data_IF_010786690836
#
_entry.id   IF_010786690836
#
_cell.length_a   1.000
_cell.length_b   1.000
_cell.length_c   1.000
_cell.angle_alpha   90.00
_cell.angle_beta   90.00
_cell.angle_gamma   90.00
#
_symmetry.space_group_name_H-M   'P 1'
#
loop_
_entity.id
_entity.type
_entity.pdbx_description
1 polymer ?
#
# COMPACT_ATOMS: atom_id res chain seq x y z
N UNK A 1 14.16 21.29 -0.89
CA UNK A 1 14.13 20.18 -0.68
C UNK A 1 12.89 19.57 -2.48
N UNK A 2 13.54 18.77 -2.61
CA UNK A 2 12.60 17.71 -3.76
C UNK A 2 11.31 16.96 -3.08
N UNK A 3 10.09 17.83 -3.33
CA UNK A 3 8.61 16.92 -3.23
C UNK A 3 8.54 15.72 -2.93
N UNK A 4 8.08 14.88 -2.11
CA UNK A 4 7.69 13.60 -1.98
C UNK A 4 6.65 12.96 -1.72
N UNK A 5 6.27 12.48 -2.13
CA UNK A 5 5.10 11.45 -1.46
C UNK A 5 5.11 10.27 -0.94
N UNK A 6 4.15 9.60 -0.43
CA UNK A 6 4.34 8.08 -0.18
C UNK A 6 2.57 7.58 -0.63
N UNK A 7 2.56 6.83 -1.29
CA UNK A 7 1.64 6.12 -1.66
C UNK A 7 2.13 4.66 -1.20
N UNK A 8 1.36 3.90 -0.18
CA UNK A 8 0.89 3.05 0.57
C UNK A 8 -0.05 2.21 0.63
N UNK A 9 -0.25 0.94 0.96
CA UNK A 9 -0.84 0.04 1.28
C UNK A 9 -0.85 -0.63 2.50
N UNK A 10 -1.54 -0.74 3.69
CA UNK A 10 -1.33 -1.06 4.93
C UNK A 10 -2.85 -1.40 5.74
N UNK A 11 -2.60 -2.83 6.32
CA UNK A 11 -3.76 -3.78 6.96
C UNK A 11 -3.43 -3.30 8.68
N UNK A 12 -4.37 -3.27 9.59
CA UNK A 12 -4.25 -3.35 10.53
C UNK A 12 -5.58 -4.58 10.88
N UNK A 13 -5.60 -4.86 12.72
CA UNK A 13 -6.58 -6.39 12.96
C UNK A 13 -5.06 -7.69 12.79
N UNK A 14 -6.14 -8.78 12.61
CA UNK A 14 -5.50 -9.69 12.62
C UNK A 14 -4.51 -10.08 11.41
N UNK A 15 -3.61 -10.18 11.51
CA UNK A 15 -1.51 -10.28 11.02
C UNK A 15 -1.01 -11.23 11.95
N UNK A 16 -0.59 -12.01 10.45
CA UNK A 16 0.45 -12.76 10.69
C UNK A 16 1.83 -11.56 11.14
N UNK A 17 2.56 -11.83 12.25
CA UNK A 17 3.63 -11.28 12.59
C UNK A 17 4.58 -11.72 13.50
N UNK A 18 5.74 -11.95 13.29
CA UNK A 18 6.90 -12.39 14.45
C UNK A 18 6.59 -14.30 14.56
N UNK A 19 6.51 -14.96 13.59
CA UNK A 19 5.95 -16.22 13.36
C UNK A 19 4.65 -16.65 13.76
N UNK A 20 3.83 -15.95 14.64
CA UNK A 20 2.12 -16.02 15.03
C UNK A 20 1.25 -14.87 14.43
N UNK A 21 -0.04 -15.39 14.60
CA UNK A 21 -1.21 -14.55 14.01
C UNK A 21 -1.17 -13.93 15.64
N UNK A 22 -1.74 -12.15 15.12
CA UNK A 22 -1.96 -11.12 16.52
C UNK A 22 -2.74 -10.23 15.75
N UNK A 23 -3.99 -9.80 16.63
CA UNK A 23 -4.29 -8.20 16.32
C UNK A 23 -3.48 -7.20 16.28
N UNK A 24 -3.07 -6.45 15.65
CA UNK A 24 -2.55 -4.98 15.68
C UNK A 24 -3.33 -3.92 15.01
N UNK A 25 -3.10 -2.49 15.85
CA UNK A 25 -3.58 -1.51 15.87
C UNK A 25 -3.69 -0.80 14.33
N UNK A 26 -2.06 -1.32 14.18
CA UNK A 26 -1.38 -0.01 12.78
C UNK A 26 -0.38 -1.43 12.10
N UNK A 27 -0.22 -1.34 10.70
CA UNK A 27 -0.26 -2.24 10.49
C UNK A 27 1.41 -1.67 10.10
N UNK A 28 2.66 -2.91 10.05
CA UNK A 28 4.35 -1.89 9.39
C UNK A 28 4.09 -1.66 8.80
N UNK A 29 3.18 -1.51 7.60
CA UNK A 29 3.77 -0.30 6.13
C UNK A 29 3.73 1.07 6.64
N UNK A 30 2.57 0.90 7.19
CA UNK A 30 2.10 2.37 7.86
C UNK A 30 3.11 3.28 8.61
N UNK A 31 3.43 2.59 9.78
CA UNK A 31 4.29 2.73 10.31
C UNK A 31 5.70 3.19 10.07
N UNK A 32 6.40 2.41 8.77
CA UNK A 32 7.43 3.28 7.67
C UNK A 32 7.21 4.02 7.29
N UNK A 33 5.68 4.46 6.45
CA UNK A 33 5.09 5.59 5.49
C UNK A 33 5.14 6.84 6.56
N UNK A 34 4.76 6.75 7.99
CA UNK A 34 4.87 7.70 8.90
C UNK A 34 6.33 8.29 9.17
N UNK A 35 6.79 7.00 9.07
CA UNK A 35 8.61 7.62 9.03
C UNK A 35 9.35 8.28 8.15
N UNK A 36 8.64 7.82 6.40
CA UNK A 36 8.97 8.60 6.06
C UNK A 36 8.39 10.18 5.80
N UNK A 37 7.47 9.92 6.09
CA UNK A 37 6.76 11.74 6.09
C UNK A 37 7.62 12.25 6.73
N UNK A 38 8.10 11.50 8.11
CA UNK A 38 9.01 12.30 9.05
C UNK A 38 10.33 13.08 9.23
N UNK A 39 10.77 12.28 8.37
CA UNK A 39 12.50 12.46 7.96
C UNK A 39 12.44 13.37 6.43
N UNK A 40 11.10 13.25 5.65
CA UNK A 40 11.71 13.85 4.08
C UNK A 40 10.55 15.20 4.18
N UNK A 41 9.77 14.94 5.00
CA UNK A 41 8.68 15.67 4.78
C UNK A 41 7.52 15.64 4.06
N UNK A 42 6.75 13.87 4.05
CA UNK A 42 6.55 13.76 2.52
C UNK A 42 5.20 13.32 2.78
N UNK A 43 4.45 13.87 1.59
CA UNK A 43 2.54 13.37 1.78
C UNK A 43 2.54 11.97 1.75
N UNK A 44 1.13 11.54 2.46
CA UNK A 44 1.32 10.35 2.40
C UNK A 44 -0.33 10.15 1.51
N UNK A 45 -0.61 9.97 0.95
CA UNK A 45 -1.72 8.64 0.34
C UNK A 45 -1.69 7.15 0.37
N UNK A 46 -2.99 6.89 1.66
CA UNK A 46 -2.99 5.56 2.16
C UNK A 46 -4.09 4.90 1.17
N UNK A 47 -3.75 3.79 -0.24
CA UNK A 47 -4.38 3.08 -0.89
C UNK A 47 -5.68 2.66 0.04
N UNK A 48 -6.84 2.67 -0.09
CA UNK A 48 -8.05 1.81 0.76
C UNK A 48 -8.73 1.15 -0.16
N UNK A 49 -8.99 0.19 0.21
CA UNK A 49 -9.67 -0.89 -1.06
C UNK A 49 -11.38 -0.64 -0.72
N UNK A 50 -12.23 0.07 -1.56
CA UNK A 50 -13.39 0.38 -1.47
C UNK A 50 -14.63 -0.66 -0.20
N UNK A 51 -13.80 -2.01 -0.51
CA UNK A 51 -14.34 -3.00 -0.18
C UNK A 51 -13.27 -3.79 0.70
N UNK A 52 -13.78 -3.88 2.47
CA UNK A 52 -12.49 -4.30 2.83
C UNK A 52 -12.57 -5.39 2.86
N UNK A 53 -10.93 -6.04 3.57
CA UNK A 53 -10.46 -7.59 3.11
C UNK A 53 -11.12 -7.73 4.62
N UNK A 54 -11.55 -8.78 4.87
CA UNK A 54 -11.85 -9.90 5.77
C UNK A 54 -10.86 -9.65 7.16
N UNK A 55 -11.71 -9.52 8.26
CA UNK A 55 -10.84 -9.51 9.46
C UNK A 55 -9.66 -10.45 9.78
N UNK A 56 -10.51 -11.79 9.65
CA UNK A 56 -10.10 -12.82 9.74
C UNK A 56 -8.80 -13.06 8.41
N UNK A 57 -7.46 -13.78 9.42
CA UNK A 57 -6.13 -13.26 8.48
C UNK A 57 -6.13 -14.54 7.13
N UNK A 58 -6.85 -15.62 7.78
CA UNK A 58 -7.17 -16.60 6.48
C UNK A 58 -7.97 -16.25 5.32
N UNK A 59 -9.42 -15.95 5.94
CA UNK A 59 -10.17 -15.77 5.03
C UNK A 59 -9.05 -14.15 4.42
N UNK A 60 -8.48 -13.12 4.40
CA UNK A 60 -7.85 -12.37 3.66
C UNK A 60 -7.33 -12.80 3.08
N UNK A 61 -6.02 -13.60 3.25
CA UNK A 61 -5.26 -14.23 1.88
C UNK A 61 -5.30 -15.01 1.39
N UNK A 62 -7.13 -15.48 1.45
CA UNK A 62 -7.61 -16.48 0.36
C UNK A 62 -8.23 -15.21 -0.86
N UNK A 63 -8.63 -14.06 -0.22
CA UNK A 63 -9.42 -13.16 -1.16
C UNK A 63 -8.21 -12.32 -1.79
N UNK A 64 -7.14 -11.83 -0.95
CA UNK A 64 -5.70 -12.05 -1.50
C UNK A 64 -5.06 -12.45 -2.87
N UNK A 65 -5.05 -13.75 -2.58
CA UNK A 65 -4.56 -14.58 -3.27
C UNK A 65 -5.77 -14.96 -4.63
N UNK A 66 -7.03 -14.80 -4.62
CA UNK A 66 -7.78 -14.94 -5.74
C UNK A 66 -8.01 -13.65 -6.61
N UNK A 67 -7.40 -12.82 -5.80
CA UNK A 67 -7.47 -11.35 -6.54
C UNK A 67 -6.20 -11.55 -7.39
N UNK A 68 -5.24 -11.90 -6.69
CA UNK A 68 -4.06 -11.75 -7.48
C UNK A 68 -4.23 -12.90 -8.67
N UNK A 69 -4.98 -14.01 -8.51
CA UNK A 69 -4.69 -15.31 -9.43
C UNK A 69 -5.77 -14.86 -10.71
N UNK A 70 -6.75 -13.54 -10.55
CA UNK A 70 -7.60 -13.22 -11.41
C UNK A 70 -7.10 -11.50 -12.11
N UNK A 71 -5.91 -11.47 -11.99
CA UNK A 71 -5.52 -10.18 -12.25
C UNK A 71 -6.23 -9.09 -12.08
N UNK A 72 -7.65 -8.98 -10.91
CA UNK A 72 -7.88 -8.16 -10.22
C UNK A 72 -7.41 -6.35 -10.44
N UNK A 73 -8.28 -5.51 -10.91
CA UNK A 73 -8.44 -4.06 -9.84
C UNK A 73 -9.30 -3.71 -8.95
N UNK A 74 -9.32 -3.77 -7.80
CA UNK A 74 -10.42 -3.76 -6.55
C UNK A 74 -10.52 -2.29 -6.44
N UNK A 75 -11.77 -1.83 -6.87
CA UNK A 75 -12.03 -0.35 -6.69
C UNK A 75 -11.31 -0.02 -5.45
N UNK A 76 -11.41 1.25 -4.91
CA UNK A 76 -10.58 1.97 -3.66
C UNK A 76 -11.49 3.04 -3.68
N UNK A 77 -10.95 3.51 -2.19
CA UNK A 77 -12.16 4.26 -2.10
C UNK A 77 -11.97 5.71 -2.44
N UNK A 78 -10.59 5.99 -2.40
CA UNK A 78 -10.35 7.40 -2.80
C UNK A 78 -9.18 6.91 -3.92
N UNK A 79 -9.22 7.96 -5.12
CA UNK A 79 -8.08 7.85 -6.46
C UNK A 79 -7.02 9.10 -6.31
N UNK A 80 -6.14 8.86 -6.40
CA UNK A 80 -4.73 9.98 -6.44
C UNK A 80 -4.86 10.40 -7.93
N UNK A 81 -5.25 11.17 -8.05
CA UNK A 81 -5.49 11.25 -9.62
C UNK A 81 -3.87 11.98 -10.38
N UNK A 82 -3.07 12.70 -10.12
CA UNK A 82 -1.55 12.75 -10.54
C UNK A 82 -0.06 12.69 -9.44
N UNK A 83 0.74 12.62 -10.03
CA UNK A 83 1.70 12.66 -8.72
C UNK A 83 2.62 13.54 -9.80
N UNK A 84 2.30 14.91 -10.59
CA UNK A 84 3.24 15.64 -11.48
C UNK A 84 3.99 16.27 -10.26
N UNK A 85 2.98 16.94 -9.34
CA UNK A 85 4.18 18.15 -8.02
C UNK A 85 5.28 16.97 -7.45
N UNK A 86 5.25 15.75 -7.58
CA UNK A 86 5.94 15.27 -6.54
C UNK A 86 7.71 15.12 -7.73
N UNK A 87 8.84 15.12 -6.53
CA UNK A 87 9.97 14.77 -7.51
C UNK A 87 10.23 13.02 -7.41
N UNK A 88 10.06 12.73 -6.17
CA UNK A 88 10.19 11.51 -5.63
C UNK A 88 8.71 10.90 -4.95
N UNK A 89 8.64 9.69 -6.00
CA UNK A 89 7.84 8.97 -5.12
C UNK A 89 7.98 7.26 -4.34
N UNK A 90 7.83 7.23 -2.99
CA UNK A 90 7.83 5.89 -2.22
C UNK A 90 6.38 5.67 -2.79
N UNK A 91 7.01 3.80 -2.64
CA UNK A 91 5.61 3.27 -3.20
C UNK A 91 5.97 2.13 -1.56
N UNK A 92 4.51 1.95 -0.87
CA UNK A 92 4.95 0.96 0.56
C UNK A 92 3.67 0.17 0.58
N UNK A 93 4.21 -1.35 0.47
CA UNK A 93 3.30 -2.27 0.53
C UNK A 93 3.90 -3.56 1.61
N UNK A 94 2.33 -4.62 1.84
CA UNK A 94 2.85 -5.75 3.36
C UNK A 94 3.07 -6.73 1.16
N UNK A 95 4.51 -7.44 1.60
CA UNK A 95 4.16 -8.92 0.56
C UNK A 95 3.42 -9.70 0.67
N UNK A 96 1.89 -9.48 -0.24
CA UNK A 96 0.86 -10.18 -0.45
C UNK A 96 1.41 -11.57 -1.60
N UNK A 97 1.09 -12.58 -1.49
CA UNK A 97 1.49 -13.73 -2.37
C UNK A 97 2.67 -13.29 -3.22
N UNK A 98 3.99 -12.96 -2.98
CA UNK A 98 5.30 -12.45 -3.91
C UNK A 98 4.62 -11.17 -4.11
N UNK A 99 4.12 -10.01 -4.21
CA UNK A 99 3.64 -9.05 -5.17
C UNK A 99 2.84 -8.21 -4.08
N UNK A 100 2.70 -7.20 -4.62
CA UNK A 100 1.88 -5.58 -4.43
C UNK A 100 0.27 -6.35 -3.96
N UNK A 101 -0.46 -5.48 -2.70
CA UNK A 101 -1.64 -5.84 -2.60
C UNK A 101 -2.34 -5.48 -3.72
N UNK A 102 -3.76 -6.03 -4.37
CA UNK A 102 -3.96 -5.98 -5.49
C UNK A 102 -4.60 -4.85 -5.92
N UNK A 103 -5.32 -3.93 -5.00
CA UNK A 103 -6.10 -2.17 -5.18
C UNK A 103 -4.72 -1.63 -4.78
N UNK A 104 -2.98 -1.75 -4.67
CA UNK A 104 -2.37 -0.58 -4.85
C UNK A 104 -2.12 -0.76 -6.80
N UNK A 105 -2.54 -1.92 -7.16
CA UNK A 105 -2.50 -2.02 -9.21
C UNK A 105 -3.10 -0.61 -9.38
N UNK A 106 -4.77 -1.13 -8.93
CA UNK A 106 -5.84 -0.18 -9.32
C UNK A 106 -5.02 1.32 -9.03
N UNK A 107 -4.37 2.30 -8.02
CA UNK A 107 -3.86 3.47 -7.66
C UNK A 107 -2.67 3.38 -8.65
N UNK A 108 -1.71 2.77 -9.03
CA UNK A 108 -0.86 2.69 -9.43
C UNK A 108 -0.53 3.19 -11.10
N UNK A 109 -1.55 2.26 -11.39
CA UNK A 109 -1.42 2.06 -13.46
C UNK A 109 -1.99 3.63 -14.35
N UNK A 110 -2.83 4.12 -13.07
CA UNK A 110 -2.96 5.71 -13.66
C UNK A 110 -2.32 6.59 -13.48
N UNK A 111 -1.25 6.21 -13.16
CA UNK A 111 -0.36 7.43 -12.22
C UNK A 111 0.73 7.81 -13.63
N UNK A 112 1.14 8.54 -14.13
CA UNK A 112 2.47 8.78 -14.65
C UNK A 112 3.98 9.17 -14.04
N UNK A 113 4.59 7.94 -14.00
CA UNK A 113 6.02 7.80 -13.23
C UNK A 113 7.24 8.31 -14.30
N UNK A 114 6.89 8.78 -15.70
CA UNK A 114 7.83 9.22 -16.34
C UNK A 114 9.51 10.99 -15.61
N UNK A 115 9.71 10.46 -15.73
CA UNK A 115 11.07 11.24 -14.89
C UNK A 115 10.81 11.48 -12.78
N UNK A 116 9.87 10.81 -12.33
CA UNK A 116 10.22 10.51 -11.91
C UNK A 116 10.87 9.25 -10.68
N UNK A 117 11.42 9.70 -9.38
CA UNK A 117 12.34 8.84 -8.34
C UNK A 117 11.52 7.90 -8.26
N UNK A 118 11.43 6.69 -8.27
CA UNK A 118 10.58 5.80 -7.49
C UNK A 118 11.21 4.98 -6.40
N UNK A 119 10.80 5.12 -4.90
CA UNK A 119 11.33 4.25 -3.95
C UNK A 119 10.52 3.36 -3.47
N UNK A 120 10.52 1.80 -4.00
CA UNK A 120 9.38 1.28 -2.89
C UNK A 120 10.67 0.80 -1.44
N UNK A 121 9.52 0.49 -0.55
CA UNK A 121 9.74 -0.55 0.53
C UNK A 121 8.86 -1.50 0.68
N UNK A 122 9.26 -2.56 0.71
CA UNK A 122 8.13 -3.72 1.42
C UNK A 122 8.33 -4.09 3.45
N UNK A 123 7.28 -4.70 3.43
CA UNK A 123 7.22 -5.22 5.18
C UNK A 123 6.41 -6.40 4.80
#
# INVERSE_FOLDING_TARGET
MMSSIVIYFSRSGENYFGGVLKNIEKGNTEVIAEYIQELDNADLFKVEPAVEYPADYMKCIDVAKKEQQEDARPEIKETLESIDAYDTVYIGFPNWWGTLPMPMFTQLEQLDFEGKIVKPFVT
#
